data_IF_718533122381
#
_entry.id   IF_718533122381
#
_cell.length_a   1.000
_cell.length_b   1.000
_cell.length_c   1.000
_cell.angle_alpha   90.00
_cell.angle_beta   90.00
_cell.angle_gamma   90.00
#
_symmetry.space_group_name_H-M   'P 1'
#
loop_
_entity.id
_entity.type
_entity.pdbx_description
1 polymer ?
#
# COMPACT_ATOMS: atom_id res chain seq x y z
N UNK A 1 -3.90 1.64 3.91
CA UNK A 1 -3.21 -0.01 3.66
C UNK A 1 -2.52 -0.06 2.95
N UNK A 2 -0.70 -0.34 3.50
CA UNK A 2 0.22 -0.77 2.34
C UNK A 2 -0.48 -1.48 1.16
N UNK A 3 0.17 -0.76 -0.07
CA UNK A 3 -0.35 -1.07 -1.58
C UNK A 3 -2.05 -1.40 -1.77
N UNK A 4 -2.59 -0.48 -0.75
CA UNK A 4 -4.28 -0.32 -1.58
C UNK A 4 -4.25 1.07 -1.81
N UNK A 5 -5.41 1.17 -2.91
CA UNK A 5 -6.03 2.66 -3.15
C UNK A 5 -6.21 3.19 -1.82
N UNK A 6 -6.14 4.78 -1.82
CA UNK A 6 -6.68 5.44 -1.11
C UNK A 6 -8.22 5.16 -0.90
N UNK A 7 -8.72 5.40 0.41
CA UNK A 7 -10.26 4.97 0.60
C UNK A 7 -11.52 6.42 -0.14
N UNK A 8 -10.08 7.73 -0.35
CA UNK A 8 -10.90 8.56 -1.74
C UNK A 8 -10.41 8.05 -2.86
N UNK A 9 -10.14 7.34 -3.83
CA UNK A 9 -9.73 6.42 -4.38
C UNK A 9 -10.99 5.58 -4.65
N UNK A 10 -10.95 4.81 -3.52
CA UNK A 10 -11.90 3.58 -4.06
C UNK A 10 -13.24 4.42 -3.46
N UNK A 11 -13.60 5.34 -2.90
CA UNK A 11 -14.92 6.37 -2.72
C UNK A 11 -15.46 7.15 -4.20
N UNK A 12 -14.35 7.44 -4.92
CA UNK A 12 -14.05 8.12 -6.07
C UNK A 12 -14.62 6.65 -7.28
N UNK A 13 -13.86 5.64 -7.08
CA UNK A 13 -14.57 4.50 -8.41
C UNK A 13 -16.18 3.96 -8.28
N UNK A 14 -16.48 4.28 -6.85
CA UNK A 14 -18.00 3.56 -6.75
C UNK A 14 -18.79 4.66 -6.98
N UNK A 15 -18.03 6.45 -7.16
CA UNK A 15 -18.95 7.67 -7.97
C UNK A 15 -19.40 7.35 -9.37
N UNK A 16 -18.02 7.33 -9.73
CA UNK A 16 -17.34 6.65 -11.36
C UNK A 16 -18.31 6.19 -11.82
N UNK A 17 -18.95 5.02 -11.22
CA UNK A 17 -19.09 3.88 -11.44
C UNK A 17 -20.65 3.89 -11.61
N UNK A 18 -21.10 4.62 -10.41
CA UNK A 18 -22.86 5.05 -10.58
C UNK A 18 -23.10 5.96 -11.33
N UNK A 19 -22.30 7.05 -11.73
CA UNK A 19 -21.92 7.80 -13.17
C UNK A 19 -22.53 7.02 -14.19
N UNK A 20 -21.81 6.35 -14.66
CA UNK A 20 -21.63 5.20 -15.63
C UNK A 20 -22.74 4.78 -15.49
N UNK A 21 -23.65 3.48 -15.02
CA UNK A 21 -25.02 3.30 -14.80
C UNK A 21 -25.94 4.20 -14.96
N UNK A 22 -26.17 5.50 -14.43
CA UNK A 22 -26.96 6.35 -14.80
C UNK A 22 -26.82 6.52 -16.43
N UNK A 23 -25.92 7.15 -16.48
CA UNK A 23 -25.31 7.37 -18.52
C UNK A 23 -26.09 6.22 -19.29
N UNK A 24 -25.95 5.27 -18.85
CA UNK A 24 -26.69 3.93 -19.60
C UNK A 24 -28.24 3.59 -19.44
N UNK A 25 -29.17 4.25 -18.45
CA UNK A 25 -30.10 4.17 -18.58
C UNK A 25 -31.16 4.91 -19.96
N UNK A 26 -32.26 4.45 -19.85
CA UNK A 26 -33.23 5.01 -20.66
C UNK A 26 -33.12 6.61 -20.77
N UNK A 27 -33.06 7.39 -21.63
CA UNK A 27 -33.60 9.42 -21.62
C UNK A 27 -35.14 9.16 -20.83
N UNK A 28 -36.21 8.45 -20.36
CA UNK A 28 -37.13 8.06 -19.85
C UNK A 28 -36.97 7.91 -18.72
N UNK A 29 -35.72 7.83 -17.82
CA UNK A 29 -35.55 7.68 -16.38
C UNK A 29 -35.30 8.65 -16.07
N UNK A 30 -36.08 8.45 -14.93
CA UNK A 30 -35.81 10.09 -13.92
C UNK A 30 -34.89 10.21 -13.80
N UNK A 31 -33.65 9.50 -13.18
CA UNK A 31 -32.43 9.50 -12.75
C UNK A 31 -31.45 10.09 -13.98
N UNK A 32 -31.45 9.76 -15.22
CA UNK A 32 -30.74 10.07 -16.07
C UNK A 32 -31.62 11.50 -16.44
N UNK A 33 -32.26 12.22 -16.28
CA UNK A 33 -32.97 13.61 -17.06
C UNK A 33 -32.32 14.69 -15.53
N UNK A 34 -32.55 13.76 -14.83
CA UNK A 34 -32.33 14.76 -13.59
C UNK A 34 -30.09 14.70 -14.00
N UNK A 35 -29.87 14.09 -14.01
CA UNK A 35 -28.53 14.40 -14.31
C UNK A 35 -27.89 15.30 -15.52
N UNK A 36 -28.76 14.87 -16.71
CA UNK A 36 -28.79 15.77 -17.74
C UNK A 36 -29.26 17.71 -17.43
N UNK A 37 -30.00 17.67 -16.81
CA UNK A 37 -30.69 19.07 -16.11
C UNK A 37 -29.74 19.62 -15.09
N UNK A 38 -28.82 18.76 -14.18
CA UNK A 38 -28.35 19.59 -13.54
C UNK A 38 -26.97 19.86 -14.06
N UNK A 39 -26.23 18.69 -14.79
CA UNK A 39 -25.02 19.00 -15.60
C UNK A 39 -25.20 20.11 -16.38
N UNK A 40 -26.18 20.51 -17.45
CA UNK A 40 -26.74 21.96 -17.96
C UNK A 40 -26.67 23.28 -16.90
N UNK A 41 -27.65 22.64 -16.19
CA UNK A 41 -27.58 23.90 -15.18
C UNK A 41 -25.62 24.10 -14.45
N UNK A 42 -25.09 22.99 -14.50
CA UNK A 42 -23.44 23.57 -13.90
C UNK A 42 -22.71 24.35 -15.13
N UNK A 43 -22.97 24.03 -16.43
CA UNK A 43 -22.46 24.18 -17.86
C UNK A 43 -22.67 25.47 -18.06
N UNK A 44 -23.97 26.10 -17.95
CA UNK A 44 -24.85 27.50 -18.56
C UNK A 44 -25.18 28.52 -17.36
N UNK A 45 -25.33 27.77 -15.67
CA UNK A 45 -25.83 29.25 -14.92
C UNK A 45 -24.49 29.18 -14.00
N UNK A 46 -24.05 30.60 -14.12
CA UNK A 46 -22.56 30.98 -13.99
C UNK A 46 -22.86 31.02 -12.36
N UNK A 47 -23.50 31.03 -11.37
CA UNK A 47 -23.65 31.71 -9.95
C UNK A 47 -24.43 31.20 -9.07
N UNK A 48 -25.07 29.87 -9.15
CA UNK A 48 -25.51 29.18 -7.86
C UNK A 48 -25.03 27.60 -8.29
N UNK A 49 -23.51 27.86 -7.73
CA UNK A 49 -23.17 26.15 -6.83
C UNK A 49 -23.26 25.69 -5.72
N UNK A 50 -23.91 26.17 -5.08
CA UNK A 50 -24.46 26.26 -3.65
C UNK A 50 -25.06 24.90 -3.85
N UNK A 51 -25.78 24.64 -4.58
CA UNK A 51 -26.74 23.59 -4.44
C UNK A 51 -26.51 22.16 -6.01
N UNK A 52 -25.34 22.44 -6.07
CA UNK A 52 -24.68 21.29 -7.60
C UNK A 52 -24.58 19.79 -6.95
N UNK A 53 -24.35 19.61 -5.48
CA UNK A 53 -23.96 18.48 -4.92
C UNK A 53 -23.53 17.55 -5.71
N UNK A 54 -23.84 16.06 -6.06
CA UNK A 54 -23.13 15.26 -6.59
C UNK A 54 -22.56 15.70 -7.75
N UNK A 55 -23.30 16.84 -8.82
CA UNK A 55 -22.65 16.94 -9.95
C UNK A 55 -21.31 17.75 -10.11
N UNK A 56 -21.09 18.69 -9.27
CA UNK A 56 -20.10 19.47 -8.97
C UNK A 56 -19.18 18.10 -8.37
N UNK A 57 -19.07 17.51 -7.61
CA UNK A 57 -18.04 16.19 -6.96
C UNK A 57 -17.85 14.93 -8.00
N UNK A 58 -18.83 15.16 -9.04
CA UNK A 58 -18.80 13.98 -10.19
C UNK A 58 -17.59 14.96 -11.19
N UNK A 59 -17.91 15.79 -11.59
CA UNK A 59 -16.92 16.49 -12.39
C UNK A 59 -15.64 16.91 -11.94
N UNK A 60 -15.66 17.45 -10.55
CA UNK A 60 -14.20 17.61 -10.03
C UNK A 60 -13.50 15.88 -10.47
N UNK A 61 -14.21 15.03 -9.74
CA UNK A 61 -13.49 13.36 -9.53
C UNK A 61 -13.34 12.98 -11.52
N UNK A 62 -14.15 13.32 -12.20
CA UNK A 62 -13.55 13.15 -13.79
C UNK A 62 -12.47 14.09 -14.24
N UNK A 63 -12.59 15.34 -13.82
CA UNK A 63 -11.30 16.16 -14.02
C UNK A 63 -9.72 14.95 -13.28
N UNK A 64 -10.10 14.95 -12.02
CA UNK A 64 -8.98 14.10 -11.10
C UNK A 64 -8.74 13.05 -11.78
N UNK A 65 -9.13 12.23 -12.76
CA UNK A 65 -8.75 10.98 -13.36
C UNK A 65 -8.71 11.42 -14.37
N UNK A 66 -8.57 12.59 -14.93
CA UNK A 66 -8.49 12.70 -16.49
C UNK A 66 -9.59 12.02 -17.17
N UNK A 67 -10.73 11.66 -17.12
CA UNK A 67 -11.82 11.03 -17.44
C UNK A 67 -13.19 12.01 -18.17
N UNK A 68 -12.78 13.38 -18.07
CA UNK A 68 -13.75 14.33 -18.80
C UNK A 68 -14.24 14.18 -20.37
N UNK A 69 -13.13 13.96 -20.71
CA UNK A 69 -13.70 13.53 -22.17
C UNK A 69 -14.42 12.81 -22.84
N UNK A 70 -14.80 11.47 -21.79
CA UNK A 70 -15.88 10.48 -21.98
C UNK A 70 -17.15 10.81 -21.68
N UNK A 71 -16.85 11.96 -20.58
CA UNK A 71 -18.10 12.60 -20.17
C UNK A 71 -18.69 13.59 -21.07
N UNK A 72 -17.82 14.49 -21.92
CA UNK A 72 -18.07 15.92 -22.49
C UNK A 72 -18.51 14.73 -23.90
N UNK A 73 -18.29 13.90 -24.74
CA UNK A 73 -18.40 13.30 -25.86
C UNK A 73 -19.85 12.46 -25.67
N UNK A 74 -20.14 11.88 -24.19
CA UNK A 74 -21.75 11.74 -24.28
C UNK A 74 -22.58 12.65 -24.34
N UNK A 75 -22.09 14.31 -23.86
CA UNK A 75 -23.08 15.03 -24.15
C UNK A 75 -23.25 15.50 -25.50
N UNK A 76 -21.93 15.47 -26.34
CA UNK A 76 -22.31 15.69 -27.74
C UNK A 76 -23.04 14.44 -28.48
N UNK A 77 -22.86 13.62 -28.64
CA UNK A 77 -23.02 12.68 -28.93
C UNK A 77 -24.48 11.68 -28.28
N UNK A 78 -24.50 11.49 -26.91
CA UNK A 78 -25.26 10.67 -26.37
C UNK A 78 -25.24 9.74 -26.26
N UNK A 79 -23.96 9.36 -26.08
CA UNK A 79 -23.34 7.73 -26.04
C UNK A 79 -21.92 8.10 -25.56
N UNK A 80 -22.38 6.87 -24.31
CA UNK A 80 -21.78 6.29 -23.02
C UNK A 80 -21.13 5.03 -23.15
N UNK A 81 -19.53 4.79 -23.32
CA UNK A 81 -19.30 3.41 -22.57
C UNK A 81 -20.01 2.49 -21.96
N UNK A 82 -20.19 1.28 -22.84
CA UNK A 82 -20.93 0.79 -22.10
C UNK A 82 -20.32 -0.05 -20.71
N UNK A 83 -21.61 -0.62 -19.57
CA UNK A 83 -21.28 -1.21 -18.38
C UNK A 83 -19.47 -1.35 -18.14
N UNK A 84 -19.41 -2.56 -18.78
CA UNK A 84 -18.31 -3.21 -18.73
C UNK A 84 -17.58 -2.61 -19.22
N UNK A 85 -17.06 -2.09 -20.40
CA UNK A 85 -15.73 -0.84 -21.20
C UNK A 85 -15.62 0.47 -19.62
N UNK A 86 -16.84 1.08 -19.16
CA UNK A 86 -16.65 1.94 -17.91
C UNK A 86 -16.02 1.52 -17.10
N UNK A 87 -16.58 0.17 -16.73
CA UNK A 87 -15.90 -0.35 -15.13
C UNK A 87 -14.23 -0.24 -15.83
N UNK A 88 -13.98 -0.98 -16.88
CA UNK A 88 -12.68 -1.06 -17.22
C UNK A 88 -11.60 0.13 -16.88
N UNK A 89 -12.30 1.21 -17.80
CA UNK A 89 -11.55 2.81 -17.87
C UNK A 89 -11.50 3.45 -16.58
N UNK A 90 -12.55 3.73 -15.47
CA UNK A 90 -12.29 4.09 -14.29
C UNK A 90 -11.46 3.00 -13.35
N UNK A 91 -11.05 1.57 -13.38
CA UNK A 91 -10.28 1.10 -12.81
C UNK A 91 -9.11 1.26 -12.92
N UNK A 92 -8.66 1.31 -14.56
CA UNK A 92 -7.58 1.75 -15.11
C UNK A 92 -7.44 3.46 -14.82
N UNK A 93 -7.83 3.96 -14.76
CA UNK A 93 -7.99 5.68 -14.52
C UNK A 93 -7.07 5.55 -13.37
N UNK A 94 -8.29 5.44 -11.95
CA UNK A 94 -7.84 5.13 -10.89
C UNK A 94 -6.79 4.93 -10.39
N UNK A 95 -6.53 3.84 -11.08
CA UNK A 95 -4.88 2.67 -10.58
C UNK A 95 -3.92 3.79 -11.04
N UNK A 96 -4.05 4.10 -12.35
CA UNK A 96 -2.58 5.23 -13.11
C UNK A 96 -2.62 6.43 -11.82
N UNK A 97 -3.60 6.75 -11.48
CA UNK A 97 -3.81 8.06 -10.28
C UNK A 97 -2.87 7.71 -9.25
N UNK A 98 -3.24 6.12 -8.75
CA UNK A 98 -2.74 5.91 -7.16
C UNK A 98 -1.31 5.86 -7.52
N UNK A 99 -1.08 4.93 -8.47
CA UNK A 99 0.25 4.69 -8.60
C UNK A 99 1.30 6.02 -8.83
N UNK A 100 1.09 6.94 -9.34
CA UNK A 100 2.17 8.11 -9.97
C UNK A 100 1.88 9.00 -7.97
N UNK A 101 0.76 8.88 -7.86
CA UNK A 101 0.60 9.66 -6.59
C UNK A 101 1.15 9.07 -5.87
N UNK A 102 1.65 7.66 -5.28
CA UNK A 102 2.73 7.40 -4.39
C UNK A 102 3.93 7.50 -4.94
N UNK A 103 4.37 7.09 -5.93
CA UNK A 103 5.64 7.33 -6.39
C UNK A 103 5.89 8.65 -6.68
N UNK A 104 5.07 9.91 -6.47
CA UNK A 104 5.60 10.94 -6.11
C UNK A 104 5.58 10.98 -4.66
N UNK A 105 4.71 10.86 -3.58
CA UNK A 105 4.70 10.74 -2.26
C UNK A 105 6.14 10.35 -1.96
N UNK A 106 6.36 8.96 -1.89
CA UNK A 106 7.64 8.31 -1.53
C UNK A 106 8.71 9.06 -2.17
N UNK A 107 9.08 9.62 -2.92
CA UNK A 107 10.24 10.44 -3.77
C UNK A 107 10.17 11.76 -2.93
N UNK A 108 9.42 12.64 -2.50
CA UNK A 108 8.94 13.65 -2.21
C UNK A 108 9.24 13.87 -0.45
N UNK A 109 8.49 13.06 0.17
CA UNK A 109 8.32 13.12 1.13
C UNK A 109 9.30 11.99 2.06
N UNK A 110 10.59 13.01 2.79
CA UNK A 110 11.65 12.36 3.60
C UNK A 110 11.09 11.02 4.74
N UNK A 111 10.05 11.35 5.21
CA UNK A 111 9.29 10.08 6.13
C UNK A 111 8.92 8.66 5.94
N UNK A 112 9.33 8.69 4.15
CA UNK A 112 8.56 7.42 3.41
C UNK A 112 10.42 6.86 2.95
N UNK A 113 11.20 7.31 3.40
CA UNK A 113 13.06 6.74 3.22
C UNK A 113 12.71 5.14 3.51
N UNK A 114 12.54 4.71 4.77
CA UNK A 114 12.56 3.56 5.26
C UNK A 114 11.40 2.83 4.41
N UNK A 115 10.27 3.09 4.34
CA UNK A 115 9.32 2.72 3.28
C UNK A 115 9.90 2.01 1.92
N UNK A 116 10.81 3.60 1.27
CA UNK A 116 10.89 3.26 -0.12
C UNK A 116 11.84 2.13 -0.28
N UNK A 117 12.81 1.61 0.45
CA UNK A 117 13.16 0.42 1.09
C UNK A 117 12.74 -0.92 0.76
N UNK A 118 11.93 -0.85 1.78
CA UNK A 118 11.06 -1.77 1.95
C UNK A 118 9.93 -2.42 0.82
N UNK A 119 9.36 -1.47 -0.04
CA UNK A 119 8.87 -0.91 -0.72
C UNK A 119 8.64 -0.80 -2.18
N UNK A 120 9.56 -1.60 -3.20
CA UNK A 120 9.98 -0.96 -4.19
C UNK A 120 8.48 -0.59 -5.47
N UNK A 121 7.42 -1.61 -5.64
CA UNK A 121 6.93 -1.06 -6.19
C UNK A 121 5.35 -1.00 -5.50
N UNK A 122 4.49 -0.57 -6.14
CA UNK A 122 2.63 -0.29 -5.68
C UNK A 122 2.06 -1.73 -5.51
N UNK A 123 2.30 -2.09 -4.76
CA UNK A 123 1.41 -3.51 -4.60
C UNK A 123 1.36 -3.54 -3.17
N UNK A 124 0.21 -4.54 -3.08
CA UNK A 124 0.61 -5.24 -1.50
C UNK A 124 1.45 -5.62 -0.89
N UNK A 125 1.64 -5.46 0.69
CA UNK A 125 2.50 -6.15 1.14
C UNK A 125 2.61 -7.44 1.25
N UNK A 126 3.37 -8.31 1.11
CA UNK A 126 4.01 -9.93 0.83
C UNK A 126 3.47 -10.31 2.37
N UNK A 127 3.83 -9.77 3.18
CA UNK A 127 2.92 -10.16 4.41
C UNK A 127 1.36 -10.08 4.69
N UNK A 128 0.68 -9.43 4.17
CA UNK A 128 -0.40 -8.83 3.82
C UNK A 128 -1.34 -10.01 2.96
N UNK A 129 -0.77 -10.17 2.15
CA UNK A 129 -1.60 -11.12 0.54
C UNK A 129 -1.12 -12.34 1.79
N UNK A 130 0.20 -12.91 2.39
CA UNK A 130 0.40 -14.33 3.16
C UNK A 130 -1.21 -14.16 4.49
N UNK A 131 -1.20 -13.27 5.38
CA UNK A 131 -2.38 -13.23 5.85
C UNK A 131 -3.85 -13.66 5.60
N UNK A 132 -3.90 -12.84 4.26
CA UNK A 132 -5.19 -13.23 3.68
C UNK A 132 -5.37 -14.82 3.42
N UNK A 133 -4.46 -15.59 2.83
CA UNK A 133 -4.38 -16.72 2.97
C UNK A 133 -4.39 -17.83 4.14
N UNK A 134 -3.38 -17.43 5.04
CA UNK A 134 -3.39 -17.73 6.23
C UNK A 134 -3.81 -17.11 7.72
N UNK A 135 -4.98 -17.03 8.15
CA UNK A 135 -5.53 -16.03 9.15
C UNK A 135 -5.38 -16.26 10.23
N UNK A 136 -4.40 -17.40 10.48
CA UNK A 136 -3.56 -17.28 11.77
C UNK A 136 -2.40 -16.39 12.15
N UNK A 137 -1.61 -16.01 10.59
CA UNK A 137 -0.92 -15.23 10.53
C UNK A 137 -1.18 -13.62 10.66
N UNK A 138 -2.37 -13.57 10.86
CA UNK A 138 -3.00 -12.11 10.48
C UNK A 138 -2.87 -11.03 11.81
N UNK A 139 -2.26 -11.59 12.58
CA UNK A 139 -2.09 -10.74 14.09
C UNK A 139 -0.59 -10.24 13.56
N UNK A 140 0.29 -11.29 13.23
CA UNK A 140 1.58 -11.22 13.13
C UNK A 140 1.96 -10.39 11.99
N UNK A 141 1.45 -10.68 10.60
CA UNK A 141 1.35 -9.97 9.72
C UNK A 141 1.25 -8.31 10.04
N UNK A 142 -0.10 -7.95 10.39
CA UNK A 142 -0.37 -6.53 10.83
C UNK A 142 0.64 -6.12 11.46
N UNK A 143 1.55 -6.51 12.45
CA UNK A 143 2.22 -6.06 13.25
C UNK A 143 3.44 -5.75 12.52
N UNK A 144 3.82 -6.09 11.67
CA UNK A 144 5.36 -6.15 10.44
C UNK A 144 4.96 -5.32 10.07
N UNK A 145 3.97 -4.94 9.44
CA UNK A 145 2.91 -3.83 8.47
C UNK A 145 3.06 -2.55 9.44
N UNK A 146 2.57 -2.40 10.62
CA UNK A 146 2.84 -1.37 11.23
C UNK A 146 4.40 -1.19 11.89
N UNK A 147 5.23 -1.99 11.55
CA UNK A 147 6.41 -1.97 12.00
C UNK A 147 7.15 -1.11 10.73
N UNK A 148 6.83 -1.60 9.43
CA UNK A 148 7.02 -0.77 8.20
C UNK A 148 6.63 0.70 8.04
N UNK A 149 5.80 0.92 8.68
CA UNK A 149 5.12 2.61 8.29
C UNK A 149 5.59 3.23 9.68
N UNK A 150 6.18 2.86 10.43
CA UNK A 150 6.84 3.79 11.99
C UNK A 150 7.99 4.22 11.00
N UNK A 151 7.29 5.82 11.08
CA UNK A 151 8.40 6.93 11.12
C UNK A 151 9.92 6.64 11.96
N UNK A 152 11.14 6.54 11.49
CA UNK A 152 11.97 6.59 12.12
C UNK A 152 12.88 7.67 11.97
N UNK A 153 13.61 8.55 12.98
CA UNK A 153 14.25 9.55 13.10
C UNK A 153 15.85 9.35 12.69
N UNK A 154 15.74 9.18 11.34
CA UNK A 154 17.08 9.41 10.70
C UNK A 154 17.95 10.39 10.52
N UNK A 155 17.25 11.14 11.46
CA UNK A 155 18.05 12.83 11.28
C UNK A 155 18.48 13.29 12.69
N UNK A 156 18.70 12.84 13.63
CA UNK A 156 19.04 13.16 14.90
C UNK A 156 20.80 12.29 15.23
N UNK A 157 20.64 11.09 15.18
CA UNK A 157 22.15 10.83 14.94
C UNK A 157 22.39 10.18 16.30
N UNK A 158 21.00 10.17 17.30
CA UNK A 158 21.31 9.95 18.66
C UNK A 158 21.79 8.62 18.87
N UNK A 159 22.93 8.19 19.11
CA UNK A 159 23.21 6.32 19.84
C UNK A 159 22.81 7.20 21.13
N UNK A 160 21.56 5.20 21.18
CA UNK A 160 20.82 5.22 22.35
C UNK A 160 21.70 4.07 23.21
N UNK A 161 21.75 3.60 24.58
CA UNK A 161 22.11 2.39 25.28
C UNK A 161 21.25 1.64 25.44
N UNK A 162 21.47 0.49 25.09
CA UNK A 162 20.50 -0.57 25.18
C UNK A 162 20.94 -1.26 26.79
N UNK A 163 19.83 -0.94 27.44
CA UNK A 163 19.80 -1.20 29.04
C UNK A 163 19.75 -3.11 29.14
N UNK A 164 19.70 -3.62 27.94
CA UNK A 164 19.77 -5.11 28.32
C UNK A 164 21.22 -5.64 27.95
N UNK A 165 21.78 -5.40 26.60
CA UNK A 165 23.01 -5.89 26.39
C UNK A 165 24.38 -4.73 26.60
N UNK A 166 23.97 -3.10 27.05
CA UNK A 166 24.99 -2.01 27.44
C UNK A 166 25.45 -1.57 25.84
N UNK A 167 25.31 -2.15 25.03
CA UNK A 167 25.65 -1.81 23.57
C UNK A 167 24.87 -0.30 22.83
N UNK A 168 25.70 0.64 22.25
CA UNK A 168 25.02 2.01 21.84
C UNK A 168 24.77 1.89 20.81
N UNK A 169 23.37 2.18 20.14
CA UNK A 169 22.63 2.18 18.54
C UNK A 169 21.97 3.21 18.24
N UNK A 170 21.78 3.54 16.90
CA UNK A 170 20.64 4.13 16.43
C UNK A 170 19.41 3.40 16.16
N UNK A 171 18.82 3.02 15.99
CA UNK A 171 17.93 2.45 15.80
C UNK A 171 17.47 1.17 16.93
N UNK A 172 16.71 1.31 17.99
CA UNK A 172 16.35 0.15 18.59
C UNK A 172 15.70 -1.36 17.61
N UNK A 173 14.75 -1.48 17.28
CA UNK A 173 14.59 -2.23 16.11
C UNK A 173 15.66 -2.60 15.51
N UNK A 174 16.04 -2.01 14.83
CA UNK A 174 17.33 -2.78 14.04
C UNK A 174 18.25 -3.58 15.16
N UNK A 175 18.63 -2.90 16.03
CA UNK A 175 19.79 -3.63 17.15
C UNK A 175 18.93 -4.75 17.87
N UNK A 176 17.39 -4.77 18.24
CA UNK A 176 16.81 -6.21 18.61
C UNK A 176 16.98 -7.12 17.87
N UNK A 177 16.46 -6.70 16.24
CA UNK A 177 16.52 -8.07 15.79
C UNK A 177 17.99 -8.49 14.63
N UNK A 178 18.98 -7.48 14.44
CA UNK A 178 20.15 -7.78 14.22
C UNK A 178 20.98 -7.91 15.24
N UNK A 179 21.70 -7.35 16.06
CA UNK A 179 22.51 -7.44 16.86
C UNK A 179 22.54 -7.02 18.70
N UNK A 180 21.04 -7.49 18.90
CA UNK A 180 21.38 -7.77 20.54
C UNK A 180 21.33 -8.49 21.26
N UNK A 181 22.83 -9.00 22.13
CA UNK A 181 23.14 -10.01 22.72
C UNK A 181 22.19 -10.39 23.29
N UNK A 182 21.07 -10.11 24.20
CA UNK A 182 20.12 -9.98 25.25
C UNK A 182 19.25 -11.00 24.50
N UNK A 183 19.13 -11.00 22.69
CA UNK A 183 18.24 -11.26 22.29
C UNK A 183 18.66 -12.48 21.24
N UNK A 184 20.36 -13.40 21.46
CA UNK A 184 20.79 -13.93 20.73
C UNK A 184 19.78 -15.14 20.55
N UNK A 185 19.64 -16.23 21.19
CA UNK A 185 18.94 -16.85 21.27
C UNK A 185 17.17 -17.03 20.41
N UNK A 186 17.45 -16.19 20.70
CA UNK A 186 15.52 -15.76 20.08
C UNK A 186 16.06 -15.37 17.95
N UNK A 187 17.04 -14.99 18.27
CA UNK A 187 18.30 -14.78 16.30
C UNK A 187 18.52 -16.54 16.39
N UNK A 188 18.85 -17.33 17.08
CA UNK A 188 19.66 -18.49 16.86
C UNK A 188 18.23 -19.16 16.42
N UNK A 189 17.44 -19.26 17.02
CA UNK A 189 16.34 -20.06 16.42
C UNK A 189 15.66 -20.05 15.25
N UNK A 190 15.40 -18.34 14.59
CA UNK A 190 15.70 -18.05 13.40
C UNK A 190 16.45 -18.51 12.34
N UNK A 191 17.49 -18.42 12.53
CA UNK A 191 18.72 -19.00 11.85
C UNK A 191 18.38 -20.38 11.86
N UNK A 192 18.25 -21.22 12.40
CA UNK A 192 17.96 -22.53 12.44
C UNK A 192 16.98 -22.88 11.87
N UNK A 193 15.60 -22.23 11.54
CA UNK A 193 14.54 -22.50 11.03
C UNK A 193 14.49 -21.78 9.44
N UNK A 194 15.82 -21.06 9.35
CA UNK A 194 15.85 -20.40 7.86
C UNK A 194 16.78 -21.43 6.79
N UNK A 195 17.85 -22.09 7.52
CA UNK A 195 18.96 -23.45 7.61
C UNK A 195 18.25 -24.13 7.36
N UNK A 196 17.22 -24.58 7.47
CA UNK A 196 16.45 -25.89 7.41
C UNK A 196 15.50 -26.16 6.52
N UNK A 197 15.17 -25.19 5.98
CA UNK A 197 14.26 -24.64 4.88
C UNK A 197 15.26 -24.46 3.89
N UNK A 198 15.69 -23.19 3.90
CA UNK A 198 16.18 -22.48 2.48
C UNK A 198 17.91 -22.98 2.20
N UNK A 199 17.88 -22.71 0.56
CA UNK A 199 19.19 -23.46 0.04
C UNK A 199 20.51 -22.54 0.84
N UNK A 200 21.11 -23.63 1.13
CA UNK A 200 22.73 -22.51 1.77
C UNK A 200 22.91 -21.45 1.52
N UNK A 201 23.05 -21.24 -0.05
CA UNK A 201 23.45 -19.78 -0.09
C UNK A 201 22.61 -18.67 0.09
N UNK A 202 20.78 -18.91 0.06
CA UNK A 202 20.19 -18.03 0.80
C UNK A 202 20.54 -17.71 2.27
N UNK A 203 20.76 -18.98 3.16
CA UNK A 203 21.20 -18.65 4.28
C UNK A 203 22.67 -17.41 4.28
N UNK A 204 23.60 -17.82 3.32
CA UNK A 204 25.03 -17.37 3.40
C UNK A 204 24.28 -15.70 2.49
N UNK A 205 23.53 -15.67 1.89
CA UNK A 205 23.18 -14.46 1.23
C UNK A 205 22.55 -13.23 2.24
N UNK A 206 22.08 -13.72 3.30
CA UNK A 206 21.58 -13.32 4.54
C UNK A 206 22.72 -12.77 5.26
N UNK A 207 23.51 -13.68 5.59
CA UNK A 207 24.47 -13.93 6.53
C UNK A 207 25.58 -12.48 6.06
N UNK A 208 25.80 -12.23 5.33
CA UNK A 208 26.33 -11.42 4.62
C UNK A 208 25.91 -9.91 4.43
N UNK A 209 24.55 -9.51 4.55
CA UNK A 209 23.99 -8.25 4.66
C UNK A 209 24.45 -7.87 6.05
N UNK A 210 24.73 -6.50 6.25
CA UNK A 210 24.52 -5.42 7.18
C UNK A 210 23.21 -5.62 8.12
N UNK A 211 23.32 -5.11 9.24
CA UNK A 211 22.35 -5.30 10.27
C UNK A 211 20.79 -4.56 9.62
N UNK A 212 21.17 -3.20 8.86
CA UNK A 212 20.20 -2.60 8.57
C UNK A 212 19.41 -2.72 7.18
N UNK A 213 20.12 -3.56 6.29
CA UNK A 213 19.79 -4.40 5.18
C UNK A 213 19.30 -6.10 5.78
N UNK A 214 19.69 -6.27 6.73
CA UNK A 214 18.80 -7.86 7.08
C UNK A 214 17.56 -7.29 7.47
N UNK A 215 17.75 -6.31 8.26
CA UNK A 215 16.09 -5.50 8.76
C UNK A 215 15.50 -5.27 7.76
N UNK A 216 15.56 -4.49 7.00
CA UNK A 216 14.86 -4.20 5.92
C UNK A 216 14.50 -5.40 5.23
N UNK A 217 15.48 -5.93 4.47
CA UNK A 217 15.21 -7.50 3.75
C UNK A 217 14.27 -8.27 4.63
N UNK A 218 14.13 -8.80 5.89
CA UNK A 218 13.31 -9.38 6.51
C UNK A 218 11.66 -8.10 6.76
N UNK A 219 11.72 -7.30 6.86
CA UNK A 219 10.54 -6.55 6.94
C UNK A 219 9.98 -6.49 5.43
N UNK A 220 10.63 -6.79 4.08
CA UNK A 220 9.78 -6.54 2.79
C UNK A 220 9.06 -8.18 2.48
N UNK A 221 9.78 -9.08 3.57
CA UNK A 221 9.43 -10.22 3.14
C UNK A 221 9.66 -10.41 1.85
N UNK A 222 10.45 -10.12 0.96
CA UNK A 222 10.94 -10.34 -0.50
C UNK A 222 11.87 -10.80 -1.16
N UNK A 223 11.70 -11.89 -1.96
CA UNK A 223 12.88 -12.37 -2.79
C UNK A 223 13.37 -11.66 -3.88
N UNK A 224 13.44 -10.03 -4.45
CA UNK A 224 13.90 -9.73 -5.08
C UNK A 224 15.23 -9.70 -5.26
N UNK A 225 16.32 -9.86 -4.69
CA UNK A 225 17.52 -9.77 -4.40
C UNK A 225 18.36 -11.48 -4.57
N UNK A 226 17.26 -12.25 -4.52
CA UNK A 226 17.50 -13.65 -4.40
C UNK A 226 16.19 -14.34 -4.73
N UNK A 227 16.22 -14.53 -5.82
CA UNK A 227 15.02 -15.34 -6.21
C UNK A 227 15.01 -16.71 -5.78
N UNK A 228 13.51 -17.21 -4.63
CA UNK A 228 13.13 -18.10 -4.38
C UNK A 228 12.09 -19.05 -4.66
N UNK A 229 12.43 -20.24 -5.03
CA UNK A 229 10.81 -21.07 -5.51
C UNK A 229 9.87 -20.43 -4.60
N UNK A 230 8.62 -20.54 -5.35
CA UNK A 230 7.14 -20.12 -4.63
C UNK A 230 6.82 -20.79 -2.92
N UNK A 231 6.98 -21.68 -2.70
CA UNK A 231 6.75 -22.74 -1.43
C UNK A 231 7.71 -22.25 -0.47
N UNK A 232 9.06 -22.08 -1.14
CA UNK A 232 10.22 -21.92 -0.34
C UNK A 232 9.92 -20.01 -0.15
N UNK A 233 9.69 -19.33 -0.94
CA UNK A 233 9.21 -18.07 -0.57
C UNK A 233 7.91 -17.86 0.65
N UNK A 234 7.19 -18.42 0.10
CA UNK A 234 6.05 -18.44 0.97
C UNK A 234 6.14 -18.52 2.55
N UNK A 235 7.45 -19.77 2.19
CA UNK A 235 7.56 -20.39 3.95
C UNK A 235 8.48 -19.56 4.86
N UNK A 236 9.61 -18.65 4.01
CA UNK A 236 10.01 -17.66 4.83
C UNK A 236 9.08 -16.52 4.73
N UNK A 237 8.39 -16.05 4.12
CA UNK A 237 7.45 -15.36 4.40
C UNK A 237 6.81 -15.33 5.76
N UNK A 238 6.35 -16.66 6.06
CA UNK A 238 6.00 -16.49 7.04
C UNK A 238 7.10 -16.67 8.61
N UNK A 239 7.86 -17.61 8.24
CA UNK A 239 9.07 -17.22 9.54
C UNK A 239 9.36 -15.61 9.74
N UNK A 240 9.68 -14.78 8.58
CA UNK A 240 9.62 -13.79 8.74
C UNK A 240 8.68 -13.00 9.88
N UNK A 241 7.30 -12.86 9.38
CA UNK A 241 6.30 -12.55 10.19
C UNK A 241 6.53 -13.02 11.60
N UNK A 242 6.93 -14.06 11.77
CA UNK A 242 6.70 -14.63 13.40
C UNK A 242 7.96 -14.08 13.85
N UNK A 243 8.91 -14.31 13.22
CA UNK A 243 10.14 -13.42 13.94
C UNK A 243 9.88 -11.74 14.43
N UNK A 244 9.56 -11.81 13.33
CA UNK A 244 9.20 -10.12 13.65
C UNK A 244 8.46 -9.67 14.74
N UNK A 245 7.28 -10.69 14.95
CA UNK A 245 6.03 -10.57 15.96
C UNK A 245 6.69 -10.76 17.13
N UNK A 246 7.95 -11.75 17.54
CA UNK A 246 8.54 -12.07 18.77
C UNK A 246 8.91 -10.77 19.70
N UNK A 247 9.30 -9.65 18.91
CA UNK A 247 9.41 -7.93 19.31
C UNK A 247 8.62 -7.44 19.49
N UNK A 248 7.23 -7.49 19.42
CA UNK A 248 5.80 -7.02 19.50
C UNK A 248 6.19 -6.00 21.46
N UNK A 249 6.63 -6.82 22.06
CA UNK A 249 6.64 -6.59 23.51
C UNK A 249 7.76 -5.03 23.62
N UNK A 250 8.56 -5.00 22.69
CA UNK A 250 9.76 -3.93 22.80
C UNK A 250 9.39 -2.12 22.01
N UNK A 251 7.83 -2.38 21.89
CA UNK A 251 7.42 -1.04 21.30
C UNK A 251 5.89 -0.52 22.23
N UNK A 252 5.81 -1.51 22.76
CA UNK A 252 4.84 -1.39 23.91
C UNK A 252 5.27 -1.08 25.80
N UNK A 253 6.47 -0.77 25.86
CA UNK A 253 7.42 -0.02 26.95
C UNK A 253 7.69 1.11 27.01
#
# INVERSE_FOLDING_TARGET
>A
MIGWFSIESYVDEKKLLFLGRICNLSCESVSFRILIRRVNDFKYNDGSHSNLGFTVDIMNILQKYDLSTYFDDFCETGLFPSPLVWKRIVKTAVAAFEIVNWTRRINIDDDFVAFKTIKKAYAPHSAWTRALKHPNLRKQAYYLISVCCLVRDNGNGQYILCDRCGRMFLDPLVHAIASCDYLDETRDNFWCEIININPINFSIFLANMSDEELFYYLLSCNSDNFPLETDLLETFQAICVRFIYKFETLLQD
#
